data_IF_843895807009
#
_entry.id   IF_843895807009
#
_cell.length_a   1.000
_cell.length_b   1.000
_cell.length_c   1.000
_cell.angle_alpha   90.00
_cell.angle_beta   90.00
_cell.angle_gamma   90.00
#
_symmetry.space_group_name_H-M   'P 1'
#
loop_
_entity.id
_entity.type
_entity.pdbx_description
1 polymer ?
#
# COMPACT_ATOMS: atom_id res chain seq x y z
N UNK A 1 19.73 2.07 7.46
CA UNK A 1 19.20 2.36 6.04
C UNK A 1 17.96 1.47 5.97
N UNK A 2 16.66 2.41 5.80
CA UNK A 2 15.58 1.27 4.87
C UNK A 2 15.54 1.55 3.22
N UNK A 3 15.25 -0.26 3.62
CA UNK A 3 15.28 -0.21 1.57
C UNK A 3 13.12 -0.05 1.61
N UNK A 4 12.78 0.78 0.71
CA UNK A 4 11.88 0.80 0.39
C UNK A 4 11.58 0.67 -1.19
N UNK A 5 10.00 0.11 -1.56
CA UNK A 5 9.56 -0.27 -3.17
C UNK A 5 8.54 0.52 -3.07
N UNK A 6 8.51 1.70 -4.31
CA UNK A 6 7.29 1.96 -5.21
C UNK A 6 6.57 0.91 -6.03
N UNK A 7 5.05 0.72 -5.23
CA UNK A 7 4.26 0.37 -5.86
C UNK A 7 3.19 1.17 -6.72
N UNK A 8 3.49 1.29 -8.09
CA UNK A 8 2.67 2.01 -8.66
C UNK A 8 2.47 1.16 -10.45
N UNK A 9 1.69 0.80 -10.77
CA UNK A 9 1.90 0.61 -12.19
C UNK A 9 1.15 1.68 -12.92
N UNK A 10 2.37 2.12 -14.27
CA UNK A 10 1.86 3.07 -14.52
C UNK A 10 1.53 2.03 -15.62
N UNK A 11 -0.20 2.16 -15.78
CA UNK A 11 -1.29 1.48 -16.45
C UNK A 11 -1.84 0.89 -15.82
N UNK A 12 -3.09 -0.11 -16.50
CA UNK A 12 -4.53 -0.43 -15.60
C UNK A 12 -4.29 -2.36 -15.04
N UNK A 13 -3.19 -2.43 -14.33
CA UNK A 13 -2.64 -3.62 -14.55
C UNK A 13 -2.45 -3.68 -12.63
N UNK A 14 -2.60 -2.64 -11.96
CA UNK A 14 -2.70 -2.69 -10.78
C UNK A 14 -4.13 -2.76 -9.95
N UNK A 15 -4.79 -3.62 -9.23
CA UNK A 15 -5.85 -4.11 -8.67
C UNK A 15 -5.49 -3.17 -7.70
N UNK A 16 -5.54 -1.89 -6.99
CA UNK A 16 -5.56 -1.15 -5.76
C UNK A 16 -6.50 -1.95 -4.53
N UNK A 17 -7.60 -2.39 -5.42
CA UNK A 17 -8.84 -3.21 -4.19
C UNK A 17 -8.54 -4.40 -3.36
N UNK A 18 -7.17 -5.54 -4.71
CA UNK A 18 -6.48 -6.31 -3.54
C UNK A 18 -5.48 -6.34 -3.05
N UNK A 19 -5.48 -5.42 -1.59
CA UNK A 19 -4.66 -4.84 -1.09
C UNK A 19 -3.55 -5.72 -0.21
N UNK A 20 -4.06 -7.15 0.27
CA UNK A 20 -3.73 -8.39 0.64
C UNK A 20 -2.63 -8.77 -0.62
N UNK A 21 -2.81 -9.02 -1.37
CA UNK A 21 -1.95 -9.89 -2.32
C UNK A 21 -1.00 -8.00 -2.26
N UNK A 22 -1.45 -6.97 -2.41
CA UNK A 22 -0.41 -6.25 -2.47
C UNK A 22 0.92 -6.16 -1.15
N UNK A 23 0.41 -5.98 -0.21
CA UNK A 23 1.58 -6.15 0.97
C UNK A 23 1.83 -7.44 1.03
N UNK A 24 1.59 -8.94 0.36
CA UNK A 24 2.21 -9.58 0.28
C UNK A 24 3.25 -9.85 -0.45
N UNK A 25 3.37 -8.95 -1.76
CA UNK A 25 4.06 -8.71 -2.51
C UNK A 25 5.21 -7.97 -2.23
N UNK A 26 5.31 -6.76 -1.67
CA UNK A 26 5.76 -5.84 -1.26
C UNK A 26 6.44 -6.14 -0.21
N UNK A 27 6.00 -7.07 0.51
CA UNK A 27 7.05 -8.15 1.45
C UNK A 27 8.42 -8.91 1.39
N UNK A 28 7.68 -9.39 -0.13
CA UNK A 28 8.36 -10.67 -0.51
C UNK A 28 9.45 -9.68 -1.47
N UNK A 29 9.62 -8.44 -1.48
CA UNK A 29 11.01 -7.75 -1.98
C UNK A 29 12.00 -7.61 -0.53
N UNK A 30 11.62 -7.95 0.62
CA UNK A 30 12.49 -7.99 2.06
C UNK A 30 12.37 -6.01 1.84
N UNK A 31 11.36 -5.27 1.47
CA UNK A 31 10.98 -3.99 2.13
C UNK A 31 10.80 -3.99 3.12
N UNK A 32 11.36 -2.61 3.57
CA UNK A 32 10.19 -2.22 4.98
C UNK A 32 9.70 -0.80 5.29
N UNK A 33 9.90 -0.56 3.48
CA UNK A 33 8.63 0.15 3.60
C UNK A 33 8.03 -0.02 1.93
N UNK A 34 6.68 0.82 2.00
CA UNK A 34 6.53 0.83 0.62
C UNK A 34 5.46 2.64 0.47
N UNK A 35 5.85 2.89 -0.78
CA UNK A 35 4.89 4.12 -1.69
C UNK A 35 4.25 3.83 -2.86
N UNK A 36 2.82 4.24 -2.42
CA UNK A 36 1.77 3.91 -2.90
C UNK A 36 0.89 4.96 -3.06
N UNK A 37 -0.88 4.95 -3.70
CA UNK A 37 -1.36 5.39 -3.95
C UNK A 37 -2.34 4.86 -3.26
N UNK A 38 -3.12 5.05 -2.52
CA UNK A 38 -4.48 4.50 -1.43
C UNK A 38 -5.61 4.51 -2.36
N UNK A 39 -6.40 3.47 -2.40
CA UNK A 39 -7.42 3.51 -3.02
C UNK A 39 -8.62 4.52 -2.84
N UNK A 40 -9.39 4.87 -3.90
CA UNK A 40 -9.86 6.10 -4.14
C UNK A 40 -11.09 6.18 -2.38
N UNK A 41 -12.01 5.30 -2.54
CA UNK A 41 -12.62 5.80 -1.09
C UNK A 41 -11.55 6.56 0.20
N UNK A 42 -10.33 5.52 0.48
CA UNK A 42 -9.68 6.20 1.45
C UNK A 42 -9.08 7.84 0.54
N UNK A 43 -8.56 8.13 -0.14
CA UNK A 43 -8.73 9.59 -0.97
C UNK A 43 -10.03 10.06 -0.29
N UNK A 44 -11.16 9.70 -0.77
CA UNK A 44 -11.96 10.07 -0.09
C UNK A 44 -12.77 10.69 0.83
N UNK A 45 -11.73 9.99 2.18
CA UNK A 45 -12.20 10.47 3.04
C UNK A 45 -12.91 8.90 4.42
N UNK A 46 -12.61 7.49 3.42
CA UNK A 46 -13.57 6.47 4.03
C UNK A 46 -12.40 6.06 5.32
N UNK A 47 -12.59 6.42 6.40
CA UNK A 47 -12.00 6.49 7.85
C UNK A 47 -12.32 4.81 7.72
N UNK A 48 -13.10 3.60 7.70
CA UNK A 48 -13.45 2.56 7.89
C UNK A 48 -12.12 1.40 6.62
N UNK A 49 -12.41 2.42 5.31
CA UNK A 49 -11.18 1.80 4.36
C UNK A 49 -9.86 2.07 4.70
N UNK A 50 -9.69 3.53 5.25
CA UNK A 50 -8.30 4.21 5.91
C UNK A 50 -7.90 2.64 6.74
N UNK A 51 -8.54 2.37 7.99
CA UNK A 51 -8.16 1.54 9.24
C UNK A 51 -8.32 0.37 8.58
N UNK A 52 -8.85 -0.49 7.76
CA UNK A 52 -8.37 -1.80 6.79
C UNK A 52 -7.09 -1.78 6.21
N UNK A 53 -6.73 -0.52 5.55
CA UNK A 53 -5.35 -0.44 5.06
C UNK A 53 -4.09 -0.48 6.44
N UNK A 54 -4.16 0.58 7.05
CA UNK A 54 -3.58 0.71 7.92
C UNK A 54 -2.90 -0.53 9.00
N UNK A 55 -4.56 -1.56 9.24
CA UNK A 55 -4.40 -2.78 9.98
C UNK A 55 -3.45 -3.83 9.04
N UNK A 56 -3.78 -4.08 7.28
CA UNK A 56 -3.33 -4.73 6.80
C UNK A 56 -1.56 -4.49 6.45
N UNK A 57 -1.37 -2.85 6.40
CA UNK A 57 0.22 -2.60 6.39
C UNK A 57 1.09 -3.14 7.68
N UNK A 58 0.53 -3.19 9.24
CA UNK A 58 0.82 -3.36 10.43
C UNK A 58 1.36 -5.19 10.64
N UNK A 59 0.12 -5.97 10.00
CA UNK A 59 -0.16 -7.20 9.77
C UNK A 59 0.92 -7.51 9.17
N UNK A 60 1.25 -7.01 8.03
CA UNK A 60 2.31 -7.37 6.83
C UNK A 60 4.09 -6.79 7.35
N UNK A 61 4.09 -6.22 8.55
CA UNK A 61 5.43 -5.67 9.26
C UNK A 61 5.93 -4.25 8.16
N UNK A 62 5.59 -3.61 7.46
CA UNK A 62 5.50 -2.45 6.43
C UNK A 62 5.09 -1.08 6.71
N UNK A 63 5.92 -0.31 6.73
CA UNK A 63 5.55 1.13 6.87
C UNK A 63 5.28 1.39 5.68
N UNK A 64 4.07 2.46 5.95
CA UNK A 64 3.26 2.76 4.13
C UNK A 64 3.90 4.36 4.22
N UNK A 65 4.12 5.13 3.01
CA UNK A 65 4.87 6.07 2.38
C UNK A 65 3.30 6.43 1.18
N UNK A 66 2.72 7.58 1.76
CA UNK A 66 1.71 8.10 0.93
C UNK A 66 1.76 8.84 -0.47
N UNK A 67 1.99 8.33 -1.81
CA UNK A 67 1.94 9.44 -2.36
C UNK A 67 1.01 9.95 -3.13
N UNK A 68 1.01 11.73 -2.96
CA UNK A 68 0.12 12.08 -3.86
C UNK A 68 0.59 12.97 -5.35
N UNK A 69 -0.49 11.78 -5.98
CA UNK A 69 0.14 12.17 -7.29
C UNK A 69 -1.20 12.91 -8.34
#
# INVERSE_FOLDING_TARGET
MKYGVHRLTWGNLFDPDNLGLFFQQAKATGASTVEFRPPDPALNGDDRKTAEIRKMAEDAGIEMLFCYG
#
